data_IF_677294221053
#
_entry.id   IF_677294221053
#
_cell.length_a   1.000
_cell.length_b   1.000
_cell.length_c   1.000
_cell.angle_alpha   90.00
_cell.angle_beta   90.00
_cell.angle_gamma   90.00
#
_symmetry.space_group_name_H-M   'P 1'
#
loop_
_entity.id
_entity.type
_entity.pdbx_description
1 polymer ?
#
# COMPACT_ATOMS: atom_id res chain seq x y z
N UNK A 1 0.54 -37.56 34.53
CA UNK A 1 0.74 -37.02 34.20
C UNK A 1 -0.11 -36.12 33.21
N UNK A 2 -1.03 -35.48 32.80
CA UNK A 2 -2.06 -35.32 31.96
C UNK A 2 -1.42 -33.86 31.70
N UNK A 3 -0.20 -33.42 31.56
CA UNK A 3 -0.23 -31.81 31.25
C UNK A 3 -1.47 -31.16 30.38
N UNK A 4 -1.94 -30.50 31.24
CA UNK A 4 -3.03 -29.94 31.24
C UNK A 4 -3.08 -29.05 29.83
N UNK A 5 -3.41 -28.87 28.79
CA UNK A 5 -3.18 -28.04 27.90
C UNK A 5 -3.73 -26.79 27.89
N UNK A 6 -2.60 -25.96 28.46
CA UNK A 6 -3.09 -24.56 29.30
C UNK A 6 -2.32 -24.12 27.57
N UNK A 7 -3.29 -23.09 26.94
CA UNK A 7 -2.69 -22.30 25.69
C UNK A 7 -2.54 -20.90 26.40
N UNK A 8 -1.42 -20.61 26.07
CA UNK A 8 -0.69 -19.17 26.67
C UNK A 8 -1.35 -17.97 26.35
N UNK A 9 -1.53 -16.64 27.18
CA UNK A 9 -2.06 -15.67 26.91
C UNK A 9 -1.53 -14.37 25.39
N UNK A 10 -0.24 -15.05 25.25
CA UNK A 10 0.46 -14.53 24.03
C UNK A 10 -0.49 -15.50 22.89
N UNK A 11 0.11 -16.78 23.11
CA UNK A 11 -0.88 -17.62 21.59
C UNK A 11 -2.10 -17.33 21.26
N UNK A 12 -3.06 -16.93 22.75
CA UNK A 12 -4.31 -16.48 22.46
C UNK A 12 -4.50 -15.63 21.90
N UNK A 13 -3.93 -14.14 22.38
CA UNK A 13 -3.79 -12.97 21.33
C UNK A 13 -3.08 -13.02 19.92
N UNK A 14 -1.90 -14.12 19.56
CA UNK A 14 -1.48 -14.41 18.39
C UNK A 14 -2.65 -14.92 17.44
N UNK A 15 -3.11 -15.94 17.50
CA UNK A 15 -4.19 -16.75 16.81
C UNK A 15 -5.49 -15.43 16.26
N UNK A 16 -5.84 -14.65 17.65
CA UNK A 16 -7.00 -13.66 17.23
C UNK A 16 -6.37 -12.65 16.48
N UNK A 17 -5.26 -12.35 16.51
CA UNK A 17 -4.66 -11.21 15.50
C UNK A 17 -4.62 -11.63 14.37
N UNK A 18 -4.01 -13.02 13.72
CA UNK A 18 -4.11 -13.05 12.70
C UNK A 18 -5.40 -13.58 12.19
N UNK A 19 -6.35 -14.39 12.84
CA UNK A 19 -7.29 -13.94 12.07
C UNK A 19 -8.51 -12.81 11.95
N UNK A 20 -8.52 -11.84 12.74
CA UNK A 20 -8.81 -10.14 12.48
C UNK A 20 -8.05 -9.68 11.37
N UNK A 21 -6.94 -10.03 11.52
CA UNK A 21 -6.00 -9.42 10.34
C UNK A 21 -6.56 -9.87 8.37
N UNK A 22 -7.79 -11.28 8.94
CA UNK A 22 -7.70 -11.84 7.41
C UNK A 22 -6.46 -12.97 7.29
N UNK A 23 -5.32 -12.84 7.96
CA UNK A 23 -3.77 -13.84 7.39
C UNK A 23 -4.39 -15.45 7.60
N UNK A 24 -5.03 -15.91 8.63
CA UNK A 24 -5.59 -16.67 8.68
C UNK A 24 -6.70 -17.12 8.71
N UNK A 25 -7.56 -17.76 8.50
CA UNK A 25 -9.51 -18.00 8.02
C UNK A 25 -9.29 -18.91 9.49
N UNK A 26 -10.74 -18.63 10.14
CA UNK A 26 -11.34 -19.69 11.12
C UNK A 26 -11.12 -21.13 10.91
N UNK A 27 -11.09 -21.75 9.73
CA UNK A 27 -11.39 -23.48 9.43
C UNK A 27 -10.16 -23.33 9.66
N UNK A 28 -8.89 -22.95 9.13
CA UNK A 28 -7.29 -23.47 9.09
C UNK A 28 -7.02 -22.80 10.76
N UNK A 29 -7.47 -21.89 11.52
CA UNK A 29 -6.91 -22.12 13.16
C UNK A 29 -7.45 -23.19 13.48
N UNK A 30 -8.65 -23.35 13.26
CA UNK A 30 -9.38 -24.75 13.86
C UNK A 30 -8.80 -25.94 13.45
N UNK A 31 -8.54 -26.47 12.56
CA UNK A 31 -7.40 -27.30 11.90
C UNK A 31 -6.02 -27.18 12.81
N UNK A 32 -5.16 -26.05 12.61
CA UNK A 32 -4.17 -26.11 13.61
C UNK A 32 -4.68 -25.91 15.58
N UNK A 33 -5.48 -26.49 15.68
CA UNK A 33 -5.61 -26.46 17.29
C UNK A 33 -6.88 -27.94 17.93
N UNK A 34 -7.09 -28.59 16.91
CA UNK A 34 -7.84 -29.90 16.33
C UNK A 34 -7.22 -30.64 17.38
N UNK A 35 -6.07 -30.72 17.45
CA UNK A 35 -5.62 -31.53 18.17
C UNK A 35 -5.28 -31.58 19.79
N UNK A 36 -5.40 -30.38 19.86
CA UNK A 36 -5.46 -29.50 21.45
C UNK A 36 -6.53 -29.31 22.08
N UNK A 37 -7.65 -29.56 21.68
CA UNK A 37 -8.74 -29.12 22.12
C UNK A 37 -10.10 -29.62 21.39
N UNK A 38 -11.41 -30.62 21.86
CA UNK A 38 -12.48 -31.20 21.84
C UNK A 38 -13.32 -29.84 20.20
N UNK A 39 -13.28 -29.39 21.26
CA UNK A 39 -14.06 -27.92 20.28
C UNK A 39 -13.22 -26.91 20.29
N UNK A 40 -12.14 -26.86 18.80
CA UNK A 40 -11.72 -25.71 18.73
C UNK A 40 -12.49 -24.29 18.20
N UNK A 41 -13.27 -24.55 17.60
CA UNK A 41 -14.52 -23.28 16.92
C UNK A 41 -14.90 -22.98 18.52
N UNK A 42 -15.57 -23.34 19.13
CA UNK A 42 -16.09 -22.16 20.34
C UNK A 42 -15.06 -21.76 21.38
N UNK A 43 -14.20 -22.47 21.58
CA UNK A 43 -12.67 -21.79 21.77
C UNK A 43 -12.53 -20.26 21.35
N UNK A 44 -12.14 -20.86 20.13
CA UNK A 44 -11.30 -19.58 19.40
C UNK A 44 -12.85 -18.64 19.11
N UNK A 45 -13.89 -18.81 19.01
CA UNK A 45 -15.03 -18.04 19.12
C UNK A 45 -14.72 -16.78 20.73
N UNK A 46 -14.57 -17.63 21.23
CA UNK A 46 -14.89 -16.98 22.78
C UNK A 46 -13.26 -16.31 23.11
N UNK A 47 -12.43 -16.41 22.52
CA UNK A 47 -11.16 -15.42 22.25
C UNK A 47 -11.33 -14.18 21.45
N UNK A 48 -11.98 -14.71 20.54
CA UNK A 48 -12.37 -13.51 19.41
C UNK A 48 -12.85 -12.09 20.23
N UNK A 49 -14.42 -13.42 21.11
CA UNK A 49 -15.09 -12.32 21.89
C UNK A 49 -14.32 -11.05 22.81
N UNK A 50 -13.02 -11.88 23.98
CA UNK A 50 -12.55 -11.76 24.96
C UNK A 50 -11.21 -10.72 24.53
N UNK A 51 -10.50 -11.03 23.64
CA UNK A 51 -9.39 -10.50 23.15
C UNK A 51 -9.52 -9.66 21.99
N UNK A 52 -10.39 -9.70 20.84
CA UNK A 52 -10.98 -8.79 19.64
C UNK A 52 -11.01 -7.19 19.57
N UNK A 53 -11.48 -6.90 21.36
CA UNK A 53 -11.34 -5.77 21.00
C UNK A 53 -9.88 -5.04 21.68
N UNK A 54 -9.18 -5.82 22.76
CA UNK A 54 -8.12 -5.23 22.79
C UNK A 54 -6.97 -5.24 22.02
N UNK A 55 -7.14 -5.60 20.78
CA UNK A 55 -6.37 -5.98 19.87
C UNK A 55 -6.36 -4.51 18.59
N UNK A 56 -6.09 -3.44 18.83
CA UNK A 56 -6.01 -2.43 17.69
C UNK A 56 -4.66 -3.09 17.11
N UNK A 57 -5.89 -3.54 15.51
CA UNK A 57 -4.97 -4.43 14.70
C UNK A 57 -4.55 -3.14 13.92
N UNK A 58 -3.02 -2.99 13.66
CA UNK A 58 -1.83 -2.53 12.98
C UNK A 58 -3.00 -3.07 11.20
N UNK A 59 -2.82 -1.73 10.31
CA UNK A 59 -3.65 -1.87 9.47
C UNK A 59 -3.48 -3.35 8.51
N UNK A 60 -4.39 -3.36 8.18
CA UNK A 60 -4.82 -4.87 7.64
C UNK A 60 -3.25 -5.22 6.20
N UNK A 61 -2.99 -6.27 6.16
CA UNK A 61 -1.58 -6.70 5.24
C UNK A 61 -2.59 -6.40 3.70
N UNK A 62 -1.84 -5.57 2.65
CA UNK A 62 -2.56 -5.79 1.37
C UNK A 62 -2.27 -7.17 0.95
N UNK A 63 -3.51 -7.51 -0.03
CA UNK A 63 -3.73 -8.89 -0.62
C UNK A 63 -2.88 -8.61 -1.46
N UNK A 64 -2.49 -9.97 -2.24
CA UNK A 64 -0.95 -10.24 -3.48
C UNK A 64 -1.98 -9.24 -4.50
N UNK A 65 -3.05 -9.19 -4.73
CA UNK A 65 -3.91 -8.28 -6.35
C UNK A 65 -3.43 -6.96 -5.84
N UNK A 66 -3.60 -6.59 -4.45
CA UNK A 66 -3.36 -5.41 -4.14
C UNK A 66 -1.94 -4.47 -4.39
N UNK A 67 -1.28 -6.07 -3.74
CA UNK A 67 0.54 -5.36 -3.91
C UNK A 67 0.89 -5.31 -5.48
N UNK A 68 0.35 -6.12 -6.61
CA UNK A 68 0.52 -6.28 -7.91
C UNK A 68 0.47 -5.05 -8.12
N UNK A 69 -0.95 -4.55 -8.12
CA UNK A 69 -1.89 -3.40 -8.85
C UNK A 69 -1.47 -2.07 -8.19
N UNK A 70 -0.59 -1.90 -6.87
CA UNK A 70 0.57 -0.91 -6.07
C UNK A 70 2.00 -1.11 -7.08
N UNK A 71 2.41 -2.41 -7.41
CA UNK A 71 3.50 -1.81 -8.15
C UNK A 71 2.95 -1.65 -9.83
N UNK A 72 2.33 -1.70 -10.24
CA UNK A 72 1.75 -1.57 -11.78
C UNK A 72 1.52 0.27 -11.64
N UNK A 73 0.77 0.60 -10.60
CA UNK A 73 0.66 2.12 -10.51
C UNK A 73 1.82 2.88 -10.23
N UNK A 74 3.00 2.28 -9.13
CA UNK A 74 3.87 2.79 -9.18
C UNK A 74 5.35 2.81 -10.44
N UNK A 75 5.28 1.89 -11.26
CA UNK A 75 5.63 2.03 -12.73
C UNK A 75 5.14 2.38 -13.48
N UNK A 76 3.83 3.03 -13.84
CA UNK A 76 3.30 4.14 -14.56
C UNK A 76 3.55 5.82 -13.77
N UNK A 77 3.53 5.74 -12.67
CA UNK A 77 3.51 7.01 -11.89
C UNK A 77 5.15 7.46 -12.28
N UNK A 78 6.22 6.44 -12.09
CA UNK A 78 7.72 6.81 -12.90
C UNK A 78 7.90 6.64 -14.50
N UNK A 79 6.96 6.31 -15.29
CA UNK A 79 7.02 7.03 -17.02
C UNK A 79 6.31 8.09 -16.89
N UNK A 80 5.47 8.27 -16.02
CA UNK A 80 4.35 9.89 -16.26
C UNK A 80 5.48 10.28 -16.04
N UNK A 81 6.65 10.79 -14.91
CA UNK A 81 7.53 11.40 -14.28
C UNK A 81 8.40 11.83 -15.37
N UNK A 82 8.94 10.90 -15.88
CA UNK A 82 10.14 11.01 -16.70
C UNK A 82 9.67 11.29 -18.39
N UNK A 83 8.55 11.36 -18.14
CA UNK A 83 7.65 11.90 -20.08
C UNK A 83 7.48 13.55 -19.13
N UNK A 84 7.09 13.68 -18.11
CA UNK A 84 7.30 15.16 -17.87
C UNK A 84 8.15 15.92 -18.11
N UNK A 85 9.20 14.90 -17.40
CA UNK A 85 10.83 16.00 -17.25
C UNK A 85 11.02 15.73 -18.97
N UNK A 86 10.93 15.26 -19.47
CA UNK A 86 11.58 15.49 -20.78
C UNK A 86 10.85 16.71 -22.00
N UNK A 87 9.63 16.58 -21.27
CA UNK A 87 8.57 17.69 -21.88
C UNK A 87 9.25 18.93 -21.29
N UNK A 88 9.01 19.08 -20.14
CA UNK A 88 10.13 20.18 -19.56
C UNK A 88 11.17 20.70 -20.06
N UNK A 89 11.88 19.47 -20.30
CA UNK A 89 13.50 19.97 -20.98
C UNK A 89 13.24 20.74 -22.65
N UNK A 90 12.11 19.83 -23.06
CA UNK A 90 12.18 20.33 -24.30
C UNK A 90 11.41 21.56 -24.59
N UNK A 91 10.97 22.20 -23.65
CA UNK A 91 10.23 23.47 -23.34
C UNK A 91 11.38 24.31 -23.50
N UNK A 92 11.92 24.18 -22.44
CA UNK A 92 13.18 24.82 -21.50
C UNK A 92 14.21 25.05 -22.79
N UNK A 93 14.48 23.94 -23.94
CA UNK A 93 15.21 24.10 -24.71
C UNK A 93 14.93 24.71 -25.97
N UNK A 94 13.69 24.57 -26.50
CA UNK A 94 12.76 25.46 -27.17
C UNK A 94 13.16 27.45 -27.08
N UNK A 95 12.94 27.58 -25.39
CA UNK A 95 12.40 28.89 -25.15
C UNK A 95 14.23 29.54 -25.38
N UNK A 96 15.29 28.52 -24.72
CA UNK A 96 16.54 29.14 -25.03
C UNK A 96 16.93 29.48 -26.42
N UNK A 97 16.67 28.40 -27.21
CA UNK A 97 16.61 28.37 -28.97
C UNK A 97 16.25 29.61 -29.21
N UNK A 98 14.63 29.98 -29.08
CA UNK A 98 14.04 31.62 -29.31
C UNK A 98 14.87 32.55 -29.14
N UNK A 99 15.99 32.59 -27.51
CA UNK A 99 16.06 33.62 -27.21
C UNK A 99 17.55 33.98 -28.04
N UNK A 100 18.54 32.88 -28.69
CA UNK A 100 19.22 32.49 -29.10
C UNK A 100 19.22 33.53 -30.88
N UNK A 101 17.89 32.76 -31.06
CA UNK A 101 17.57 33.24 -32.45
C UNK A 101 17.32 34.65 -32.36
N UNK A 102 16.80 35.11 -31.58
CA UNK A 102 16.22 36.54 -31.65
C UNK A 102 17.50 37.67 -31.62
N UNK A 103 18.91 36.93 -30.33
CA UNK A 103 20.05 37.78 -30.25
C UNK A 103 20.32 38.26 -31.59
N UNK A 104 20.85 36.75 -32.34
CA UNK A 104 21.58 36.67 -33.70
C UNK A 104 21.24 37.48 -34.66
N UNK A 105 19.99 37.15 -34.89
CA UNK A 105 19.28 37.33 -36.02
C UNK A 105 18.15 39.22 -35.89
N UNK A 106 18.03 39.23 -34.77
CA UNK A 106 17.36 40.23 -34.82
C UNK A 106 16.16 40.81 -35.00
N UNK A 107 15.40 39.29 -34.93
CA UNK A 107 14.15 39.52 -35.55
C UNK A 107 13.48 39.06 -34.12
N UNK A 108 12.38 39.73 -33.01
CA UNK A 108 11.67 39.36 -32.91
C UNK A 108 10.64 38.11 -32.87
N UNK A 109 10.74 36.80 -31.76
CA UNK A 109 10.26 36.15 -32.74
C UNK A 109 8.55 35.57 -31.45
N UNK A 110 9.11 36.08 -30.50
CA UNK A 110 8.05 35.97 -29.41
C UNK A 110 6.79 36.80 -29.21
N UNK A 111 5.95 36.52 -29.45
CA UNK A 111 4.21 36.95 -28.97
C UNK A 111 4.65 38.32 -27.80
N UNK A 112 4.74 39.40 -27.66
CA UNK A 112 4.54 40.44 -27.08
C UNK A 112 3.13 40.09 -27.00
N UNK A 113 3.31 40.11 -25.07
CA UNK A 113 1.42 40.37 -24.43
C UNK A 113 1.27 41.46 -25.24
N UNK A 114 -0.41 42.04 -25.40
CA UNK A 114 -0.56 42.82 -26.01
C UNK A 114 -0.85 44.22 -25.42
N UNK A 115 -1.39 45.25 -25.92
CA UNK A 115 -1.48 46.35 -25.17
C UNK A 115 -2.52 46.66 -23.97
N UNK A 116 -1.92 47.36 -22.73
CA UNK A 116 -2.27 47.19 -21.13
C UNK A 116 -3.39 48.28 -21.68
N UNK A 117 -4.95 47.09 -21.48
CA UNK A 117 -5.97 48.59 -21.41
C UNK A 117 -6.14 48.92 -20.24
#
# INVERSE_FOLDING_TARGET
MEKENTFSRAEKRWVVGEIQSGRMTMGTACELFELRSKNPYHLLRNWISRYGSEIYLTLPVMTDKEKQDYEALRRRLSSLEKDLERAQMKNIALEIMIDIAEEKLKVDIRKKSGPKQ
#
